data_IF_440854631676
#
_entry.id   IF_440854631676
#
_cell.length_a   1.000
_cell.length_b   1.000
_cell.length_c   1.000
_cell.angle_alpha   90.00
_cell.angle_beta   90.00
_cell.angle_gamma   90.00
#
_symmetry.space_group_name_H-M   'P 1'
#
loop_
_entity.id
_entity.type
_entity.pdbx_description
1 polymer ?
#
# COMPACT_ATOMS: atom_id res chain seq x y z
N UNK A 1 13.20 76.16 5.70
CA UNK A 1 12.77 75.20 4.22
C UNK A 1 12.18 73.82 4.79
N UNK A 2 10.77 73.36 4.69
CA UNK A 2 10.72 72.83 5.32
C UNK A 2 10.29 71.19 4.21
N UNK A 3 10.60 70.34 4.44
CA UNK A 3 10.31 69.37 3.58
C UNK A 3 8.94 68.37 3.59
N UNK A 4 8.44 68.67 2.25
CA UNK A 4 7.16 68.13 2.41
C UNK A 4 6.93 66.45 2.11
N UNK A 5 6.30 66.11 3.32
CA UNK A 5 5.62 64.73 3.52
C UNK A 5 4.76 64.58 1.92
N UNK A 6 4.79 63.13 1.40
CA UNK A 6 4.66 62.74 0.54
C UNK A 6 3.84 61.91 1.36
N UNK A 7 2.56 62.25 1.24
CA UNK A 7 1.03 60.70 1.80
C UNK A 7 0.44 59.98 0.47
N UNK A 8 1.13 58.91 0.16
CA UNK A 8 0.67 58.01 -1.11
C UNK A 8 -0.39 57.74 0.11
N UNK A 9 -1.70 57.82 -0.41
CA UNK A 9 -2.69 57.50 -0.11
C UNK A 9 -3.27 56.16 -0.46
N UNK A 10 -2.73 54.98 -0.52
CA UNK A 10 -3.22 53.96 -1.22
C UNK A 10 -4.27 52.88 -0.16
N UNK A 11 -5.13 52.77 -0.08
CA UNK A 11 -6.02 52.56 0.72
C UNK A 11 -6.42 50.55 0.34
N UNK A 12 -5.34 49.79 0.10
CA UNK A 12 -5.84 48.54 -0.11
C UNK A 12 -4.98 47.94 1.39
N UNK A 13 -6.00 47.66 2.16
CA UNK A 13 -6.08 46.75 3.45
C UNK A 13 -5.58 45.35 2.64
N UNK A 14 -4.31 45.12 2.97
CA UNK A 14 -3.66 43.75 2.88
C UNK A 14 -5.18 42.53 3.42
N UNK A 15 -5.15 41.45 2.54
CA UNK A 15 -6.52 41.03 2.89
C UNK A 15 -5.58 40.36 4.33
N UNK A 16 -6.26 40.55 5.08
CA UNK A 16 -6.36 39.32 6.50
C UNK A 16 -6.06 37.67 6.26
N UNK A 17 -4.78 37.75 6.26
CA UNK A 17 -4.24 36.27 6.13
C UNK A 17 -4.41 35.07 7.12
N UNK A 18 -6.04 35.20 7.65
CA UNK A 18 -6.19 34.90 8.85
C UNK A 18 -7.69 33.91 8.42
N UNK A 19 -8.35 34.70 7.65
CA UNK A 19 -9.21 33.78 6.84
C UNK A 19 -8.91 33.35 5.76
N UNK A 20 -8.07 32.39 5.34
CA UNK A 20 -8.05 31.13 4.56
C UNK A 20 -9.53 30.40 5.24
N UNK A 21 -10.33 30.60 4.33
CA UNK A 21 -11.68 29.78 4.35
C UNK A 21 -10.75 28.29 3.69
N UNK A 22 -10.45 27.72 4.31
CA UNK A 22 -10.48 26.18 3.43
C UNK A 22 -11.64 26.09 3.44
N UNK A 23 -11.67 25.80 1.91
CA UNK A 23 -13.35 25.38 1.13
C UNK A 23 -13.03 23.62 1.56
N UNK A 24 -13.38 23.70 2.81
CA UNK A 24 -14.14 22.04 3.43
C UNK A 24 -15.24 21.71 2.22
N UNK A 25 -14.75 21.29 1.21
CA UNK A 25 -15.52 20.04 0.19
C UNK A 25 -16.85 19.47 1.05
N UNK A 26 -17.87 19.19 0.63
CA UNK A 26 -18.90 18.86 1.56
C UNK A 26 -18.69 17.14 0.94
N UNK A 27 -18.78 16.45 2.60
CA UNK A 27 -18.78 15.33 2.15
C UNK A 27 -19.96 14.55 1.67
N UNK A 28 -19.80 13.57 1.60
CA UNK A 28 -20.93 12.78 1.33
C UNK A 28 -21.79 12.35 2.28
N UNK A 29 -23.30 12.04 2.05
CA UNK A 29 -23.86 11.91 3.38
C UNK A 29 -23.43 10.30 4.22
N UNK A 30 -23.48 9.17 3.04
CA UNK A 30 -22.87 8.01 3.50
C UNK A 30 -21.69 7.97 4.59
N UNK A 31 -20.74 8.98 3.67
CA UNK A 31 -19.37 9.17 4.84
C UNK A 31 -19.59 10.18 5.86
N UNK A 32 -20.38 10.54 6.20
CA UNK A 32 -20.75 11.75 7.10
C UNK A 32 -21.43 10.58 8.21
N UNK A 33 -22.64 9.54 7.75
CA UNK A 33 -22.92 8.36 9.04
C UNK A 33 -22.13 7.53 9.53
N UNK A 34 -20.85 7.22 8.30
CA UNK A 34 -19.66 6.51 9.03
C UNK A 34 -18.98 6.84 9.64
N UNK A 35 -18.56 8.38 9.52
CA UNK A 35 -17.46 8.95 10.53
C UNK A 35 -18.33 9.81 11.64
N UNK A 36 -19.78 9.03 12.35
CA UNK A 36 -20.37 9.25 13.37
C UNK A 36 -20.21 8.38 14.62
N UNK A 37 -19.21 7.29 13.57
CA UNK A 37 -19.37 6.03 14.74
C UNK A 37 -17.88 6.15 15.09
N UNK A 38 -17.11 6.57 14.13
CA UNK A 38 -15.55 6.73 14.42
C UNK A 38 -15.76 8.34 15.87
N UNK A 39 -14.80 7.95 16.83
CA UNK A 39 -14.10 9.16 17.50
C UNK A 39 -12.65 9.05 17.27
N UNK A 40 -12.68 10.44 16.67
CA UNK A 40 -11.61 10.86 16.21
C UNK A 40 -10.14 10.93 17.26
N UNK A 41 -10.42 11.71 18.63
CA UNK A 41 -9.67 11.33 19.30
C UNK A 41 -9.24 10.00 20.38
N UNK A 42 -10.21 9.24 20.49
CA UNK A 42 -9.66 7.76 20.72
C UNK A 42 -8.89 7.27 19.97
N UNK A 43 -8.17 5.86 20.34
CA UNK A 43 -7.44 5.33 19.89
C UNK A 43 -7.62 3.78 20.73
N UNK A 44 -8.56 3.01 19.48
CA UNK A 44 -8.66 1.72 19.62
C UNK A 44 -8.12 0.49 19.49
N UNK A 45 -8.34 -0.13 20.27
CA UNK A 45 -7.66 -1.49 19.92
C UNK A 45 -7.75 -2.33 18.73
N UNK A 46 -7.32 -3.30 18.19
CA UNK A 46 -6.91 -3.93 17.07
C UNK A 46 -8.56 -4.53 16.55
N UNK A 47 -9.31 -5.37 17.30
CA UNK A 47 -10.45 -6.47 17.83
C UNK A 47 -11.79 -4.92 17.33
N UNK A 48 -11.53 -3.71 18.66
CA UNK A 48 -12.82 -3.08 17.95
C UNK A 48 -12.30 -1.96 16.96
N UNK A 49 -11.53 -2.04 16.28
CA UNK A 49 -11.36 -1.45 14.92
C UNK A 49 -10.98 -1.83 13.90
N UNK A 50 -11.26 -2.99 13.92
CA UNK A 50 -11.98 -4.01 13.00
C UNK A 50 -13.43 -4.18 12.89
N UNK A 51 -13.78 -4.22 14.31
CA UNK A 51 -15.43 -4.19 14.11
C UNK A 51 -15.95 -2.94 13.19
N UNK A 52 -15.72 -1.74 14.17
CA UNK A 52 -16.54 -0.99 13.52
C UNK A 52 -16.16 -0.24 12.37
N UNK A 53 -14.46 -0.35 11.79
CA UNK A 53 -14.15 -0.94 9.62
C UNK A 53 -15.34 -1.63 9.49
N UNK A 54 -15.68 -2.34 9.61
CA UNK A 54 -17.07 -3.39 8.84
C UNK A 54 -18.27 -2.75 9.37
N UNK A 55 -18.45 -1.80 10.46
CA UNK A 55 -19.86 -1.56 10.51
C UNK A 55 -19.81 -0.41 9.56
N UNK A 56 -18.16 0.42 9.50
CA UNK A 56 -18.43 1.44 8.72
C UNK A 56 -18.51 1.24 6.92
N UNK A 57 -17.91 0.15 6.71
CA UNK A 57 -18.29 -0.13 5.13
C UNK A 57 -19.62 -0.18 4.68
N UNK A 58 -19.72 0.82 3.67
CA UNK A 58 -21.49 0.99 3.53
C UNK A 58 -21.49 0.97 2.05
N UNK A 59 -20.44 0.64 1.65
CA UNK A 59 -20.62 0.53 -0.25
C UNK A 59 -21.21 -0.83 -0.89
N UNK A 60 -21.98 -0.30 -2.24
CA UNK A 60 -22.54 -1.83 -2.31
C UNK A 60 -21.31 -2.30 -3.26
N UNK A 61 -20.23 -2.40 -2.89
CA UNK A 61 -19.36 -3.79 -3.38
C UNK A 61 -18.54 -4.12 -2.24
N UNK A 62 -17.71 -4.98 -2.56
CA UNK A 62 -16.90 -5.71 -1.29
C UNK A 62 -15.67 -4.73 -1.04
N UNK A 63 -15.68 -3.94 -0.15
CA UNK A 63 -14.61 -2.66 0.04
C UNK A 63 -13.63 -3.55 0.60
N UNK A 64 -11.91 -2.79 0.45
CA UNK A 64 -10.77 -3.49 0.81
C UNK A 64 -10.50 -2.80 2.44
N UNK A 65 -10.00 -3.52 3.21
CA UNK A 65 -9.92 -3.01 4.63
C UNK A 65 -8.12 -2.77 4.61
N UNK A 66 -7.75 -1.83 4.71
CA UNK A 66 -6.62 -1.14 4.35
C UNK A 66 -5.60 -0.37 5.75
N UNK A 67 -4.40 -1.45 5.78
CA UNK A 67 -4.10 -0.59 7.35
C UNK A 67 -2.52 0.78 6.57
N UNK A 68 -2.64 1.74 6.80
CA UNK A 68 -2.04 2.99 6.80
C UNK A 68 -0.86 3.33 8.36
N UNK A 69 0.25 2.81 8.33
CA UNK A 69 0.89 3.11 9.16
C UNK A 69 2.13 4.19 9.11
N UNK A 70 2.31 4.96 9.42
CA UNK A 70 3.28 5.63 9.79
C UNK A 70 4.49 5.61 10.54
N UNK A 71 5.40 5.00 10.34
CA UNK A 71 6.92 5.19 10.70
C UNK A 71 7.45 6.32 10.93
N UNK A 72 8.85 6.09 12.02
CA UNK A 72 9.20 6.66 12.53
C UNK A 72 10.80 6.85 11.61
N UNK A 73 10.61 6.16 10.90
CA UNK A 73 12.12 6.05 9.89
C UNK A 73 12.18 7.58 9.00
N UNK A 74 13.71 7.61 8.36
CA UNK A 74 13.79 8.50 7.09
C UNK A 74 13.92 8.07 6.02
N UNK A 75 12.68 7.82 5.39
CA UNK A 75 12.96 7.10 4.04
C UNK A 75 13.69 7.95 3.05
N UNK A 76 14.33 8.70 3.33
CA UNK A 76 15.40 9.98 2.45
C UNK A 76 16.81 8.93 2.23
N UNK A 77 17.04 8.00 3.54
CA UNK A 77 18.12 7.34 3.79
C UNK A 77 17.86 5.82 2.84
N UNK A 78 18.96 5.26 2.06
CA UNK A 78 18.47 4.13 1.41
C UNK A 78 18.35 3.15 2.75
N UNK A 79 19.22 3.05 3.70
CA UNK A 79 19.15 2.21 4.89
C UNK A 79 18.09 1.92 6.09
N UNK A 80 17.38 3.09 5.62
CA UNK A 80 15.95 2.95 6.17
C UNK A 80 14.54 3.19 5.14
N UNK A 81 14.96 3.01 3.98
CA UNK A 81 13.93 2.17 2.91
C UNK A 81 13.44 1.20 3.46
N UNK A 82 12.45 0.79 3.89
CA UNK A 82 11.33 -0.12 3.92
C UNK A 82 10.95 -0.73 2.87
N UNK A 83 11.08 -1.81 2.47
CA UNK A 83 10.63 -2.72 1.41
C UNK A 83 10.54 -3.90 1.80
N UNK A 84 9.21 -5.11 1.70
CA UNK A 84 9.29 -6.29 2.07
C UNK A 84 7.75 -6.84 1.59
N UNK A 85 7.88 -8.03 1.78
CA UNK A 85 6.70 -8.55 1.44
C UNK A 85 6.26 -9.87 2.56
N UNK A 86 4.83 -9.81 2.97
CA UNK A 86 4.38 -10.65 4.10
C UNK A 86 3.52 -11.72 3.24
N UNK A 87 3.32 -13.23 3.53
CA UNK A 87 1.99 -13.98 3.36
C UNK A 87 1.47 -13.43 4.74
N UNK A 88 -0.21 -13.12 3.99
CA UNK A 88 -1.30 -13.17 5.04
C UNK A 88 -1.93 -14.65 5.18
N UNK A 89 -1.87 -15.32 6.16
CA UNK A 89 -2.84 -16.27 6.48
C UNK A 89 -4.12 -16.92 5.94
N UNK A 90 -4.78 -15.45 5.87
CA UNK A 90 -6.03 -15.69 5.10
C UNK A 90 -6.08 -14.95 3.84
N UNK A 91 -4.94 -14.53 2.99
CA UNK A 91 -4.80 -13.69 2.30
C UNK A 91 -5.44 -12.51 1.97
N UNK A 92 -5.82 -11.83 0.83
CA UNK A 92 -6.39 -10.66 0.58
C UNK A 92 -7.58 -10.62 0.27
N UNK A 93 -8.41 -12.07 0.11
CA UNK A 93 -9.46 -11.98 -0.92
C UNK A 93 -9.55 -11.81 -2.47
N UNK A 94 -8.43 -10.98 -2.78
CA UNK A 94 -8.35 -11.02 -4.45
C UNK A 94 -8.14 -11.71 -5.25
N UNK A 95 -8.24 -12.41 -6.38
CA UNK A 95 -7.83 -13.43 -6.92
C UNK A 95 -6.92 -11.93 -8.07
N UNK A 96 -5.64 -13.33 -7.62
CA UNK A 96 -4.49 -12.36 -8.48
C UNK A 96 -4.32 -13.10 -9.94
N UNK A 97 -3.67 -12.70 -10.80
CA UNK A 97 -3.14 -13.15 -12.00
C UNK A 97 -1.98 -13.04 -11.84
N UNK A 98 -1.48 -14.21 -12.33
CA UNK A 98 -0.03 -14.10 -12.14
C UNK A 98 0.98 -14.32 -13.72
N UNK A 99 1.70 -13.48 -13.60
CA UNK A 99 2.23 -13.59 -15.41
C UNK A 99 3.88 -14.11 -14.51
N UNK A 100 4.73 -14.57 -15.30
CA UNK A 100 5.60 -15.46 -15.19
C UNK A 100 6.98 -15.40 -16.36
N UNK A 101 7.89 -14.64 -16.02
CA UNK A 101 9.13 -14.61 -17.04
C UNK A 101 9.94 -15.69 -16.80
N UNK A 102 9.91 -17.00 -17.68
CA UNK A 102 10.93 -18.02 -17.40
C UNK A 102 11.27 -18.15 -18.77
N UNK A 103 12.36 -19.31 -18.36
CA UNK A 103 13.51 -20.11 -20.27
C UNK A 103 13.32 -21.33 -19.72
N UNK A 104 12.89 -22.25 -20.83
CA UNK A 104 13.27 -23.91 -20.76
C UNK A 104 12.52 -24.35 -19.56
N UNK A 105 13.04 -25.44 -19.12
CA UNK A 105 12.08 -26.14 -18.22
C UNK A 105 11.58 -25.41 -17.08
N UNK A 106 11.47 -24.06 -17.09
CA UNK A 106 10.77 -23.41 -16.09
C UNK A 106 9.42 -23.48 -16.01
N UNK A 107 9.35 -22.88 -17.48
CA UNK A 107 8.17 -23.27 -18.32
C UNK A 107 7.36 -23.61 -17.74
N UNK A 108 7.39 -25.16 -18.03
CA UNK A 108 6.43 -26.24 -17.27
C UNK A 108 6.30 -26.40 -15.66
N UNK A 109 7.61 -26.37 -15.01
CA UNK A 109 6.99 -25.41 -13.61
C UNK A 109 5.93 -24.44 -13.40
N UNK A 110 6.33 -23.66 -13.65
CA UNK A 110 5.27 -22.15 -13.46
C UNK A 110 4.01 -22.75 -14.22
N UNK A 111 3.61 -23.41 -15.29
CA UNK A 111 2.42 -23.22 -15.88
C UNK A 111 1.97 -24.76 -14.80
N UNK A 112 2.60 -25.88 -14.55
CA UNK A 112 2.20 -26.77 -13.25
C UNK A 112 1.81 -26.59 -12.01
N UNK A 113 2.24 -24.86 -11.66
CA UNK A 113 2.12 -24.09 -10.39
C UNK A 113 1.28 -23.46 -10.76
N UNK A 114 0.33 -23.30 -11.71
CA UNK A 114 -1.07 -22.68 -12.07
C UNK A 114 -0.22 -21.15 -12.57
N UNK A 115 0.27 -20.95 -13.05
CA UNK A 115 0.80 -19.57 -13.33
C UNK A 115 -0.67 -19.01 -14.78
N UNK A 116 -0.91 -18.06 -14.54
CA UNK A 116 -1.87 -17.88 -15.66
C UNK A 116 -1.20 -17.33 -16.76
N UNK A 117 -0.26 -16.74 -16.61
CA UNK A 117 0.53 -16.53 -18.14
C UNK A 117 2.17 -17.00 -17.63
N UNK A 118 2.75 -17.36 -18.89
CA UNK A 118 3.94 -17.95 -19.01
C UNK A 118 4.65 -17.24 -20.31
N UNK A 119 5.52 -17.03 -20.39
CA UNK A 119 6.86 -17.11 -21.59
C UNK A 119 7.98 -16.20 -21.27
N UNK A 120 8.60 -16.10 -22.42
CA UNK A 120 10.19 -15.57 -22.68
C UNK A 120 9.83 -13.98 -22.96
N UNK A 121 10.88 -13.83 -23.90
CA UNK A 121 11.04 -12.59 -24.94
C UNK A 121 9.92 -12.73 -25.58
N UNK A 122 8.90 -13.09 -26.27
CA UNK A 122 7.75 -13.21 -26.61
C UNK A 122 6.32 -12.40 -26.10
N UNK A 123 6.42 -12.16 -25.14
CA UNK A 123 5.41 -11.29 -24.49
C UNK A 123 5.94 -9.82 -24.20
N UNK A 124 7.11 -9.60 -24.45
CA UNK A 124 8.20 -8.10 -24.40
C UNK A 124 6.98 -7.19 -25.26
N UNK A 125 6.95 -7.84 -26.55
CA UNK A 125 6.58 -6.80 -27.68
C UNK A 125 4.53 -6.75 -27.38
N UNK A 126 4.17 -7.53 -26.59
CA UNK A 126 2.29 -7.83 -26.55
C UNK A 126 2.58 -6.50 -25.41
N UNK A 127 3.45 -6.76 -24.69
CA UNK A 127 3.31 -5.38 -23.28
C UNK A 127 4.02 -4.11 -23.57
N UNK A 128 4.87 -3.97 -24.50
CA UNK A 128 4.98 -3.06 -25.03
C UNK A 128 4.79 -1.75 -25.78
N UNK A 129 4.09 -2.91 -26.89
CA UNK A 129 3.23 -2.09 -27.98
C UNK A 129 1.88 -2.24 -28.11
N UNK A 130 1.58 -3.23 -27.25
CA UNK A 130 0.07 -3.48 -27.26
C UNK A 130 -0.68 -3.08 -26.45
N UNK A 131 0.55 -2.40 -25.33
CA UNK A 131 -0.11 -2.01 -23.98
C UNK A 131 -0.66 -2.95 -22.77
N UNK A 132 -0.97 -4.35 -23.47
CA UNK A 132 -1.25 -5.51 -22.64
C UNK A 132 -0.57 -5.52 -21.41
N UNK A 133 -1.39 -5.59 -20.00
CA UNK A 133 -1.22 -5.32 -18.48
C UNK A 133 -2.32 -6.44 -17.75
N UNK A 134 -3.06 -7.45 -18.17
CA UNK A 134 -3.94 -8.40 -18.01
C UNK A 134 -3.57 -8.79 -16.77
N UNK A 135 -2.34 -8.59 -15.52
CA UNK A 135 -1.61 -9.37 -15.24
C UNK A 135 -1.87 -8.30 -13.54
N UNK A 136 -1.75 -9.34 -12.64
CA UNK A 136 -1.38 -8.10 -11.70
C UNK A 136 0.22 -8.39 -10.83
N UNK A 137 0.24 -9.79 -10.58
CA UNK A 137 1.71 -9.31 -9.91
C UNK A 137 2.66 -10.22 -11.56
N UNK A 138 4.32 -9.92 -11.33
CA UNK A 138 4.95 -10.62 -12.42
C UNK A 138 5.91 -11.33 -11.57
N UNK A 139 6.36 -12.87 -11.70
CA UNK A 139 7.26 -13.38 -11.62
C UNK A 139 8.68 -13.39 -12.56
N UNK A 140 9.83 -13.27 -11.90
CA UNK A 140 10.86 -13.59 -12.99
C UNK A 140 12.01 -14.45 -12.62
N UNK A 141 12.60 -15.07 -13.17
CA UNK A 141 13.88 -16.02 -13.14
C UNK A 141 15.04 -14.72 -13.06
N UNK A 142 16.34 -14.89 -12.67
CA UNK A 142 17.19 -13.86 -12.60
C UNK A 142 17.79 -13.48 -13.87
N UNK A 143 17.96 -14.71 -14.85
CA UNK A 143 18.23 -14.75 -16.39
C UNK A 143 17.37 -13.77 -16.97
N UNK A 144 15.88 -13.81 -16.94
CA UNK A 144 15.29 -12.93 -17.56
C UNK A 144 15.33 -11.61 -17.28
N UNK A 145 15.16 -10.96 -16.03
CA UNK A 145 15.65 -9.62 -15.77
C UNK A 145 16.02 -8.65 -16.82
N UNK A 146 17.29 -9.63 -17.42
CA UNK A 146 18.02 -8.26 -18.24
C UNK A 146 17.12 -8.33 -19.36
N UNK A 147 16.46 -9.07 -19.51
CA UNK A 147 15.12 -8.70 -20.84
C UNK A 147 13.82 -8.13 -20.23
N UNK A 148 13.22 -8.19 -19.37
CA UNK A 148 12.20 -7.25 -18.43
C UNK A 148 12.64 -6.33 -18.21
N UNK A 149 14.56 -5.92 -17.75
CA UNK A 149 14.82 -4.74 -17.70
C UNK A 149 14.14 -3.66 -18.80
N UNK A 150 13.82 -4.65 -19.91
CA UNK A 150 13.37 -3.14 -20.87
C UNK A 150 12.18 -3.14 -20.80
N UNK A 151 11.01 -3.20 -20.26
CA UNK A 151 9.61 -3.40 -19.34
C UNK A 151 9.50 -2.35 -18.67
N UNK A 152 10.93 -1.89 -17.97
CA UNK A 152 11.09 -0.73 -16.73
C UNK A 152 9.95 0.03 -17.23
N UNK A 153 10.01 1.23 -17.83
CA UNK A 153 9.10 2.22 -18.21
C UNK A 153 7.51 2.19 -18.32
N UNK A 154 7.08 0.62 -18.34
CA UNK A 154 5.95 0.09 -18.62
C UNK A 154 5.41 -0.10 -17.14
N UNK A 155 6.31 -1.16 -16.94
CA UNK A 155 5.90 -2.02 -15.54
C UNK A 155 6.46 -1.00 -14.00
N UNK A 156 7.26 -0.30 -14.05
CA UNK A 156 7.54 0.61 -12.99
C UNK A 156 6.78 1.69 -12.50
N UNK A 157 6.67 2.64 -13.26
CA UNK A 157 4.96 3.20 -12.92
C UNK A 157 3.52 2.66 -12.17
N UNK A 158 3.53 1.52 -12.74
CA UNK A 158 2.76 0.57 -12.15
C UNK A 158 2.97 -0.25 -11.25
N UNK A 159 3.62 -0.37 -10.42
CA UNK A 159 4.55 -1.02 -9.64
C UNK A 159 4.28 -2.91 -9.76
N UNK A 160 4.41 -3.14 -11.08
CA UNK A 160 4.24 -4.24 -11.65
C UNK A 160 6.06 -4.84 -11.89
N UNK A 161 6.97 -4.08 -11.63
CA UNK A 161 8.34 -4.27 -12.13
C UNK A 161 8.72 -5.23 -10.74
N UNK A 162 9.05 -6.83 -11.28
CA UNK A 162 9.90 -7.45 -10.49
C UNK A 162 10.72 -7.15 -9.32
N UNK A 163 10.55 -7.65 -8.41
CA UNK A 163 12.16 -7.17 -6.96
C UNK A 163 12.58 -8.41 -6.44
N UNK A 164 13.81 -8.39 -6.33
CA UNK A 164 14.73 -9.49 -5.27
C UNK A 164 13.77 -9.27 -3.66
N UNK A 165 13.72 -8.12 -3.11
CA UNK A 165 12.98 -7.60 -1.57
C UNK A 165 11.88 -8.45 -1.91
N UNK A 166 11.01 -7.85 -2.87
CA UNK A 166 9.86 -8.69 -2.79
C UNK A 166 9.58 -10.12 -2.65
N UNK A 167 11.02 -11.12 -3.60
CA UNK A 167 10.70 -12.06 -3.65
C UNK A 167 9.74 -13.14 -4.99
N UNK A 168 9.96 -11.66 -5.96
CA UNK A 168 9.35 -12.07 -6.85
C UNK A 168 10.45 -12.12 -8.30
N UNK A 169 11.73 -11.98 -7.61
CA UNK A 169 12.94 -12.54 -8.69
C UNK A 169 13.54 -13.84 -8.11
N UNK A 170 13.10 -14.72 -8.40
CA UNK A 170 13.81 -16.22 -7.94
C UNK A 170 13.73 -17.33 -8.79
N UNK A 171 14.67 -18.73 -8.27
CA UNK A 171 14.58 -19.45 -9.25
C UNK A 171 13.82 -20.51 -9.12
N UNK A 172 13.39 -20.23 -7.69
CA UNK A 172 12.38 -21.27 -7.36
C UNK A 172 10.42 -20.56 -7.41
N UNK A 173 10.12 -20.75 -8.96
CA UNK A 173 8.91 -20.20 -9.47
C UNK A 173 8.28 -20.95 -8.94
N UNK A 174 7.72 -22.19 -8.56
CA UNK A 174 6.84 -22.76 -8.09
C UNK A 174 5.96 -21.98 -6.65
N UNK A 175 7.24 -22.49 -5.79
CA UNK A 175 6.94 -21.57 -4.01
C UNK A 175 6.88 -19.99 -4.31
N UNK A 176 7.13 -19.27 -5.19
CA UNK A 176 7.02 -18.23 -5.36
C UNK A 176 5.27 -17.61 -5.79
N UNK A 177 4.89 -18.37 -6.82
CA UNK A 177 3.20 -18.68 -7.23
C UNK A 177 2.56 -18.95 -6.38
N UNK A 178 2.93 -19.91 -5.61
CA UNK A 178 2.31 -20.60 -4.37
C UNK A 178 1.71 -19.25 -3.37
N UNK A 179 2.72 -18.99 -2.97
CA UNK A 179 3.04 -18.33 -1.96
C UNK A 179 2.06 -16.40 -2.25
N UNK A 180 2.29 -16.01 -3.64
CA UNK A 180 1.49 -15.47 -4.14
C UNK A 180 0.20 -15.85 -4.11
N UNK A 181 -0.72 -16.66 -4.59
CA UNK A 181 -1.81 -17.33 -4.60
C UNK A 181 -2.29 -17.43 -3.13
N UNK A 182 -1.36 -17.86 -2.57
CA UNK A 182 -1.69 -17.67 -0.30
C UNK A 182 -1.87 -15.95 -0.43
N UNK A 183 -1.49 -15.09 -1.44
CA UNK A 183 -2.17 -14.23 -0.60
C UNK A 183 -1.27 -13.13 0.16
N UNK A 184 -0.03 -13.59 -0.50
CA UNK A 184 1.58 -12.55 -0.26
C UNK A 184 1.09 -11.19 -0.87
N UNK A 185 1.91 -10.29 -0.02
CA UNK A 185 1.17 -8.77 -0.45
C UNK A 185 2.97 -8.25 -0.33
N UNK A 186 3.12 -7.42 -0.89
CA UNK A 186 4.13 -6.53 -0.90
C UNK A 186 3.79 -5.19 0.21
N UNK A 187 4.59 -4.70 0.80
CA UNK A 187 4.99 -3.08 1.48
C UNK A 187 6.03 -2.72 0.53
N UNK A 188 6.14 -1.77 1.04
CA UNK A 188 6.98 -0.42 0.66
C UNK A 188 6.39 0.95 1.33
N UNK A 189 8.02 1.50 1.67
CA UNK A 189 7.83 3.07 2.56
C UNK A 189 7.66 3.96 1.52
N UNK A 190 5.88 4.90 1.73
CA UNK A 190 6.51 6.14 0.75
C UNK A 190 7.49 7.12 1.08
N UNK A 191 7.38 8.58 0.38
CA UNK A 191 7.67 9.29 0.73
C UNK A 191 7.30 10.44 2.28
N UNK A 192 6.54 9.70 2.36
CA UNK A 192 5.84 10.76 3.87
C UNK A 192 6.23 9.54 5.17
N UNK A 193 6.76 8.53 4.74
CA UNK A 193 7.45 7.74 5.91
C UNK A 193 5.57 6.84 6.30
N UNK A 194 5.31 6.61 5.35
CA UNK A 194 3.90 5.71 5.46
C UNK A 194 3.79 3.94 4.93
N UNK A 195 3.87 2.79 5.15
CA UNK A 195 3.54 2.58 4.41
C UNK A 195 1.93 1.88 4.47
N UNK A 196 1.27 1.65 3.00
CA UNK A 196 0.07 1.24 2.67
C UNK A 196 -0.62 -0.38 2.06
N UNK A 197 -1.05 -1.06 3.11
CA UNK A 197 -0.82 -2.34 2.55
C UNK A 197 -2.88 -2.97 2.73
N UNK A 198 -3.08 -3.39 2.20
CA UNK A 198 -4.45 -3.93 2.25
C UNK A 198 -4.08 -5.60 3.07
N UNK A 199 -4.99 -5.57 4.09
CA UNK A 199 -4.86 -6.29 5.56
C UNK A 199 -6.38 -7.52 4.57
N UNK A 200 -7.36 -6.94 3.98
CA UNK A 200 -8.53 -8.21 3.59
C UNK A 200 -9.37 -7.47 2.89
N UNK A 201 -10.87 -7.86 2.47
CA UNK A 201 -11.92 -7.79 2.44
C UNK A 201 -13.24 -7.66 3.53
N UNK A 202 -13.93 -6.85 3.13
CA UNK A 202 -15.29 -6.53 4.37
C UNK A 202 -16.41 -7.53 4.53
N UNK A 203 -16.02 -8.79 3.42
CA UNK A 203 -16.44 -9.83 3.77
C UNK A 203 -16.08 -10.79 4.49
N UNK A 204 -14.78 -10.92 5.38
CA UNK A 204 -13.93 -11.37 6.03
C UNK A 204 -14.45 -11.35 7.56
N UNK A 205 -14.39 -12.29 8.18
CA UNK A 205 -14.76 -12.13 9.54
C UNK A 205 -13.87 -11.30 10.50
N UNK A 206 -14.13 -10.84 11.68
CA UNK A 206 -13.15 -9.77 12.42
C UNK A 206 -11.90 -10.69 12.82
N UNK A 207 -11.63 -11.68 13.26
CA UNK A 207 -11.07 -12.94 13.53
C UNK A 207 -10.17 -13.04 12.22
N UNK A 208 -9.89 -13.46 11.11
CA UNK A 208 -9.35 -13.56 9.87
C UNK A 208 -8.92 -11.95 9.91
N UNK A 209 -9.57 -10.70 9.48
CA UNK A 209 -8.80 -9.38 9.41
C UNK A 209 -7.49 -8.92 10.71
N UNK A 210 -8.42 -9.74 11.90
CA UNK A 210 -7.29 -9.42 13.17
C UNK A 210 -5.50 -10.50 12.71
N UNK A 211 -6.32 -11.52 12.71
CA UNK A 211 -4.94 -12.31 12.40
C UNK A 211 -4.26 -11.61 11.22
N UNK A 212 -5.06 -11.33 9.96
CA UNK A 212 -3.98 -10.63 9.14
C UNK A 212 -3.60 -9.48 9.21
N UNK A 213 -4.12 -8.92 10.58
CA UNK A 213 -3.22 -7.66 10.58
C UNK A 213 -1.89 -7.53 11.42
N UNK A 214 -2.31 -8.57 12.73
CA UNK A 214 -1.11 -8.89 13.69
C UNK A 214 -0.17 -9.40 12.15
N UNK A 215 -0.17 -10.30 11.99
CA UNK A 215 1.27 -11.07 11.02
C UNK A 215 1.69 -9.86 10.25
N UNK A 216 0.95 -8.90 9.37
CA UNK A 216 1.48 -7.84 9.13
C UNK A 216 2.14 -6.77 9.87
N UNK A 217 1.90 -6.50 11.14
CA UNK A 217 3.02 -5.65 12.34
C UNK A 217 3.87 -6.34 12.74
N UNK A 218 3.83 -8.05 13.04
CA UNK A 218 4.99 -8.70 13.09
C UNK A 218 5.84 -8.60 12.72
N UNK A 219 5.90 -8.59 11.07
CA UNK A 219 6.75 -8.30 9.77
C UNK A 219 7.31 -7.07 9.93
N UNK A 220 6.19 -6.12 10.29
CA UNK A 220 7.11 -4.64 10.15
C UNK A 220 7.94 -4.53 11.19
N UNK A 221 7.68 -4.88 12.53
CA UNK A 221 8.34 -5.00 13.71
C UNK A 221 9.77 -5.69 13.52
N UNK A 222 9.39 -6.68 12.89
CA UNK A 222 10.99 -7.37 12.57
C UNK A 222 11.29 -7.05 11.61
N UNK A 223 11.35 -5.97 10.64
CA UNK A 223 11.64 -5.75 9.75
C UNK A 223 12.29 -4.23 10.10
N UNK A 224 12.35 -3.79 11.14
CA UNK A 224 12.55 -2.46 12.03
C UNK A 224 14.35 -2.29 11.56
N UNK A 225 14.70 -1.08 11.06
CA UNK A 225 15.96 -0.88 10.91
C UNK A 225 17.28 -0.66 12.45
N UNK A 226 18.00 -1.26 12.04
CA UNK A 226 18.93 -0.89 13.26
C UNK A 226 19.38 0.84 13.15
N UNK A 227 18.88 1.60 12.35
CA UNK A 227 19.37 3.03 12.45
C UNK A 227 17.91 3.29 12.78
N UNK A 228 16.85 2.87 12.80
CA UNK A 228 15.64 3.92 13.53
C UNK A 228 16.14 4.16 14.99
N UNK A 229 15.99 5.56 15.38
CA UNK A 229 16.19 5.78 16.28
C UNK A 229 14.43 6.41 17.32
N UNK A 230 14.23 6.25 18.07
CA UNK A 230 13.06 6.58 19.39
C UNK A 230 11.67 5.79 18.78
N UNK A 231 10.79 6.41 18.79
CA UNK A 231 9.41 5.22 18.11
C UNK A 231 9.39 5.03 17.08
N UNK A 232 9.33 3.99 16.68
CA UNK A 232 9.23 3.26 15.27
C UNK A 232 7.77 3.49 14.90
N UNK A 233 6.98 2.65 15.33
CA UNK A 233 5.12 2.86 15.12
C UNK A 233 4.51 4.45 15.58
N UNK A 234 4.55 5.74 14.44
CA UNK A 234 4.36 6.68 15.24
C UNK A 234 2.46 6.83 15.12
N UNK A 235 1.73 5.98 14.30
CA UNK A 235 0.42 6.61 14.10
C UNK A 235 0.20 4.91 12.91
N UNK A 236 -0.89 4.54 13.47
CA UNK A 236 -1.67 3.12 12.97
C UNK A 236 -2.91 3.69 12.51
N UNK A 237 -3.46 3.36 11.43
CA UNK A 237 -4.72 3.30 11.00
C UNK A 237 -5.34 1.89 10.09
N UNK A 238 -6.58 1.90 10.60
CA UNK A 238 -7.19 0.92 9.66
C UNK A 238 -8.30 1.85 8.89
N UNK A 239 -8.89 1.59 7.75
CA UNK A 239 -10.13 2.21 6.66
C UNK A 239 -10.47 1.06 6.07
N UNK A 240 -11.68 1.39 5.91
CA UNK A 240 -12.29 1.00 4.72
C UNK A 240 -12.01 1.30 2.93
N UNK A 241 -12.50 1.20 1.84
CA UNK A 241 -12.20 1.99 0.95
C UNK A 241 -12.59 3.42 0.90
N UNK A 242 -14.00 3.06 1.53
CA UNK A 242 -15.00 4.46 1.64
C UNK A 242 -15.21 4.87 2.88
N UNK A 243 -14.67 4.22 4.03
CA UNK A 243 -15.14 4.77 5.21
C UNK A 243 -14.08 5.63 5.81
N UNK A 244 -14.11 5.94 7.14
CA UNK A 244 -13.12 6.68 7.81
C UNK A 244 -12.00 5.93 7.78
N UNK A 245 -10.81 6.55 8.13
CA UNK A 245 -9.88 5.97 8.98
C UNK A 245 -9.62 5.97 10.96
N UNK A 246 -9.79 5.02 10.96
CA UNK A 246 -9.78 4.61 12.37
C UNK A 246 -8.21 4.26 13.50
N UNK A 247 -7.44 5.12 13.73
CA UNK A 247 -6.69 5.18 14.49
C UNK A 247 -6.53 3.81 15.46
N UNK A 248 -5.39 3.18 15.42
CA UNK A 248 -5.11 2.35 16.45
C UNK A 248 -4.08 2.92 17.56
N UNK A 249 -4.10 2.11 18.60
CA UNK A 249 -2.81 2.46 19.31
C UNK A 249 -1.85 1.81 19.25
N UNK A 250 -0.64 2.68 18.72
CA UNK A 250 0.62 1.69 18.21
C UNK A 250 1.23 1.21 19.45
N UNK A 251 1.26 2.00 20.85
CA UNK A 251 1.54 1.55 21.86
C UNK A 251 1.63 -0.15 22.37
N UNK A 252 0.46 -1.09 22.02
CA UNK A 252 0.00 -2.27 21.68
C UNK A 252 0.36 -3.00 20.99
N UNK A 253 1.28 -2.58 19.76
CA UNK A 253 1.72 -3.23 18.98
C UNK A 253 3.24 -3.20 18.43
N UNK A 254 4.07 -2.55 19.49
CA UNK A 254 5.58 -2.42 19.30
C UNK A 254 6.22 -3.33 20.33
#
# INVERSE_FOLDING_TARGET
MPISRFVINSGRVAPDMTTRRIFRMKKGKRYTESAKLVDRTNLYDVEEAVAIVKKAASAKFDETVEAHIRLGVDGRHADQQERGAVVLPHGTGKKVRVLVFAKGDKVAEAEAAGADFVGGEELIPKIQNEGWLDFDVVVATPDMMGVVGRLGRVLGPKGLMPNPKAGTVTMDVTKAINEIKAGKIEYRLDKTNIIHVPVGKASFTEEQLANNFHTLMDAINKAKPAAAKGQYLRSVVLTSTMGPGIKINPVKLG
#
